data_IF_788112425371
#
_entry.id   IF_788112425371
#
_cell.length_a   1.000
_cell.length_b   1.000
_cell.length_c   1.000
_cell.angle_alpha   90.00
_cell.angle_beta   90.00
_cell.angle_gamma   90.00
#
_symmetry.space_group_name_H-M   'P 1'
#
loop_
_entity.id
_entity.type
_entity.pdbx_description
1 polymer ?
#
# COMPACT_ATOMS: atom_id res chain seq x y z
N UNK A 1 -24.19 -34.22 10.17
CA UNK A 1 -22.87 -33.80 9.10
C UNK A 1 -23.17 -32.55 9.18
N UNK A 2 -23.05 -31.35 10.11
CA UNK A 2 -23.47 -29.92 10.63
C UNK A 2 -21.96 -29.25 11.34
N UNK A 3 -21.15 -29.70 11.25
CA UNK A 3 -20.02 -28.66 11.60
C UNK A 3 -19.96 -27.41 10.87
N UNK A 4 -20.08 -26.64 11.75
CA UNK A 4 -19.98 -25.13 11.24
C UNK A 4 -19.13 -24.56 10.41
N UNK A 5 -17.69 -25.11 10.76
CA UNK A 5 -16.37 -25.16 9.42
C UNK A 5 -16.91 -25.88 8.46
N UNK A 6 -17.68 -26.85 8.00
CA UNK A 6 -17.74 -27.00 6.77
C UNK A 6 -18.97 -25.91 5.85
N UNK A 7 -19.97 -25.50 7.03
CA UNK A 7 -21.19 -24.22 6.16
C UNK A 7 -20.49 -23.18 6.22
N UNK A 8 -19.25 -22.97 6.64
CA UNK A 8 -18.05 -21.73 7.15
C UNK A 8 -17.04 -21.97 5.30
N UNK A 9 -16.61 -23.21 5.05
CA UNK A 9 -15.77 -23.51 3.60
C UNK A 9 -16.44 -23.42 2.59
N UNK A 10 -17.97 -23.70 2.33
CA UNK A 10 -18.87 -23.35 1.20
C UNK A 10 -18.88 -22.00 0.99
N UNK A 11 -18.96 -21.13 2.02
CA UNK A 11 -19.26 -19.65 2.11
C UNK A 11 -17.80 -18.27 1.33
N UNK A 12 -16.69 -19.36 1.92
CA UNK A 12 -15.55 -18.70 1.32
C UNK A 12 -15.23 -18.53 0.11
N UNK A 13 -15.83 -19.59 -0.68
CA UNK A 13 -15.19 -19.04 -2.45
C UNK A 13 -16.60 -18.41 -2.49
N UNK A 14 -18.09 -18.45 -2.29
CA UNK A 14 -18.79 -17.07 -3.13
C UNK A 14 -18.68 -16.11 -2.39
N UNK A 15 -17.96 -15.76 -1.53
CA UNK A 15 -17.41 -14.34 -0.89
C UNK A 15 -16.12 -14.08 -1.95
N UNK A 16 -15.37 -14.69 -2.38
CA UNK A 16 -14.12 -15.07 -3.14
C UNK A 16 -14.74 -14.31 -4.65
N UNK A 17 -16.02 -14.38 -4.80
CA UNK A 17 -16.62 -14.05 -6.21
C UNK A 17 -17.41 -13.03 -6.10
N UNK A 18 -16.96 -11.95 -5.21
CA UNK A 18 -17.67 -10.84 -5.30
C UNK A 18 -16.79 -9.76 -5.87
N UNK A 19 -17.22 -8.62 -6.84
CA UNK A 19 -16.24 -7.63 -7.26
C UNK A 19 -15.44 -7.00 -6.25
N UNK A 20 -16.59 -6.97 -5.23
CA UNK A 20 -15.43 -6.76 -4.13
C UNK A 20 -14.04 -7.56 -3.39
N UNK A 21 -14.33 -8.66 -3.60
CA UNK A 21 -12.98 -9.44 -3.06
C UNK A 21 -12.04 -9.81 -4.51
N UNK A 22 -12.65 -9.86 -5.85
CA UNK A 22 -11.27 -9.49 -6.70
C UNK A 22 -10.59 -8.51 -7.09
N UNK A 23 -11.26 -6.96 -6.29
CA UNK A 23 -10.55 -5.54 -6.08
C UNK A 23 -8.92 -5.79 -5.01
N UNK A 24 -9.53 -6.60 -4.13
CA UNK A 24 -9.02 -6.96 -3.21
C UNK A 24 -7.31 -7.80 -3.71
N UNK A 25 -7.87 -9.04 -3.96
CA UNK A 25 -7.36 -9.81 -4.41
C UNK A 25 -5.88 -9.32 -5.63
N UNK A 26 -6.60 -8.90 -6.91
CA UNK A 26 -6.02 -8.02 -7.71
C UNK A 26 -4.99 -6.86 -6.95
N UNK A 27 -5.51 -5.73 -5.81
CA UNK A 27 -4.03 -5.49 -5.33
C UNK A 27 -2.82 -5.93 -4.43
N UNK A 28 -3.64 -7.41 -3.46
CA UNK A 28 -2.60 -8.05 -3.35
C UNK A 28 -1.69 -8.31 -3.83
N UNK A 29 -2.36 -8.96 -5.17
CA UNK A 29 -1.36 -9.43 -6.08
C UNK A 29 -0.10 -8.07 -6.80
N UNK A 30 -1.00 -7.00 -7.29
CA UNK A 30 -0.02 -6.17 -8.14
C UNK A 30 0.98 -5.68 -6.78
N UNK A 31 0.97 -5.69 -5.51
CA UNK A 31 1.48 -4.93 -4.08
C UNK A 31 2.07 -5.96 -4.53
N UNK A 32 2.00 -7.61 -4.27
CA UNK A 32 2.88 -8.47 -3.84
C UNK A 32 4.24 -8.22 -4.77
N UNK A 33 3.84 -8.69 -6.32
CA UNK A 33 4.86 -8.56 -7.17
C UNK A 33 6.04 -7.66 -7.36
N UNK A 34 5.07 -5.85 -7.12
CA UNK A 34 5.90 -4.44 -7.13
C UNK A 34 6.50 -4.73 -6.19
N UNK A 35 6.39 -5.05 -4.92
CA UNK A 35 7.61 -5.08 -3.79
C UNK A 35 8.61 -5.75 -3.72
N UNK A 36 8.31 -6.88 -4.40
CA UNK A 36 9.10 -8.45 -4.43
C UNK A 36 10.36 -7.46 -5.70
N UNK A 37 9.90 -6.32 -7.00
CA UNK A 37 10.72 -6.02 -7.80
C UNK A 37 11.36 -4.79 -7.17
N UNK A 38 10.74 -3.74 -6.46
CA UNK A 38 11.21 -2.47 -5.95
C UNK A 38 12.33 -3.26 -4.92
N UNK A 39 12.13 -4.13 -4.29
CA UNK A 39 13.04 -4.20 -3.23
C UNK A 39 14.04 -4.87 -3.97
N UNK A 40 14.18 -5.88 -5.45
CA UNK A 40 15.39 -6.39 -5.81
C UNK A 40 16.00 -4.93 -6.28
N UNK A 41 15.40 -4.55 -6.64
CA UNK A 41 16.40 -2.99 -8.21
C UNK A 41 17.03 -2.24 -6.63
N UNK A 42 16.20 -2.05 -5.49
CA UNK A 42 16.79 -0.86 -4.24
C UNK A 42 18.37 -1.60 -3.51
N UNK A 43 17.75 -2.98 -3.67
CA UNK A 43 19.14 -3.83 -2.58
C UNK A 43 20.17 -4.63 -3.28
N UNK A 44 19.55 -5.05 -4.67
CA UNK A 44 20.48 -6.08 -5.13
C UNK A 44 21.44 -5.18 -6.76
N UNK A 45 20.11 -4.47 -6.68
CA UNK A 45 21.07 -3.17 -8.13
C UNK A 45 21.46 -2.20 -7.83
N UNK A 46 21.31 -1.94 -6.41
CA UNK A 46 22.00 -0.74 -5.60
C UNK A 46 21.63 0.50 -6.46
N UNK A 47 20.18 0.62 -6.84
CA UNK A 47 19.70 1.86 -7.16
C UNK A 47 18.57 2.49 -5.88
N UNK A 48 19.74 3.76 -5.13
CA UNK A 48 18.90 3.37 -4.34
C UNK A 48 18.58 5.39 -4.41
N UNK A 49 17.85 5.60 -5.22
CA UNK A 49 16.98 6.52 -5.76
C UNK A 49 15.59 6.82 -5.25
N UNK A 50 14.61 6.72 -4.24
CA UNK A 50 13.43 7.00 -3.84
C UNK A 50 12.71 7.78 -4.53
N UNK A 51 13.17 8.46 -4.55
CA UNK A 51 12.21 10.01 -5.14
C UNK A 51 12.51 9.49 -6.89
N UNK A 52 13.12 9.13 -7.28
CA UNK A 52 13.64 8.96 -8.62
C UNK A 52 12.77 7.41 -9.24
N UNK A 53 12.33 6.74 -8.33
CA UNK A 53 11.25 5.39 -8.52
C UNK A 53 10.34 6.14 -8.59
N UNK A 54 9.46 7.00 -7.61
CA UNK A 54 8.22 7.33 -7.27
C UNK A 54 7.90 8.36 -8.58
N UNK A 55 8.52 9.06 -8.56
CA UNK A 55 8.66 10.03 -9.82
C UNK A 55 8.14 9.68 -10.90
N UNK A 56 9.10 8.68 -11.54
CA UNK A 56 8.79 8.07 -13.11
C UNK A 56 7.96 7.39 -12.61
N UNK A 57 7.82 6.90 -11.29
CA UNK A 57 6.03 5.44 -11.67
C UNK A 57 4.94 6.87 -11.67
N UNK A 58 5.04 7.83 -11.26
CA UNK A 58 3.59 9.19 -11.37
C UNK A 58 3.82 9.15 -12.70
N UNK A 59 5.13 9.67 -13.33
CA UNK A 59 5.38 10.17 -14.62
C UNK A 59 4.54 9.18 -16.01
N UNK A 60 4.88 8.17 -15.65
CA UNK A 60 4.27 6.97 -16.22
C UNK A 60 2.91 6.42 -16.76
N UNK A 61 2.32 6.75 -14.87
CA UNK A 61 0.43 6.85 -15.16
C UNK A 61 0.25 7.98 -15.73
N UNK A 62 0.75 9.27 -15.76
CA UNK A 62 0.29 10.17 -16.82
C UNK A 62 0.46 10.44 -17.95
N UNK A 63 2.06 9.63 -18.48
CA UNK A 63 2.17 9.79 -19.65
C UNK A 63 1.49 8.12 -20.43
N UNK A 64 0.68 6.89 -19.85
CA UNK A 64 0.04 6.17 -20.23
C UNK A 64 -1.33 6.57 -20.52
N UNK A 65 -1.95 7.27 -19.46
CA UNK A 65 -3.35 7.91 -19.62
C UNK A 65 -3.56 8.97 -20.44
N UNK A 66 -2.62 10.14 -21.03
CA UNK A 66 -2.54 10.71 -22.09
C UNK A 66 -2.40 10.06 -23.18
N UNK A 67 -1.68 9.05 -23.20
CA UNK A 67 -1.62 8.12 -24.29
C UNK A 67 -2.72 7.55 -24.86
N UNK A 68 -3.79 7.27 -23.97
CA UNK A 68 -4.92 6.50 -24.28
C UNK A 68 -5.48 7.33 -24.37
N UNK A 69 -5.79 8.46 -24.25
CA UNK A 69 -6.98 9.63 -24.25
C UNK A 69 -6.65 10.20 -25.37
N UNK A 70 -5.56 10.00 -25.97
CA UNK A 70 -5.16 10.56 -27.51
C UNK A 70 -5.53 9.53 -28.58
N UNK A 71 -5.35 8.06 -28.17
CA UNK A 71 -5.74 7.33 -28.84
C UNK A 71 -7.77 6.93 -28.58
N UNK A 72 -8.37 7.86 -28.05
CA UNK A 72 -9.55 7.24 -28.00
C UNK A 72 -9.92 6.56 -27.32
N UNK A 73 -9.28 5.65 -26.32
CA UNK A 73 -9.76 4.50 -25.75
C UNK A 73 -10.06 4.79 -24.07
N UNK A 74 -9.47 6.22 -23.33
CA UNK A 74 -10.20 6.07 -22.64
C UNK A 74 -10.74 7.93 -22.66
N UNK A 75 -12.43 7.73 -22.45
CA UNK A 75 -12.93 9.19 -22.07
C UNK A 75 -12.87 9.66 -20.96
N UNK A 76 -11.70 10.31 -20.39
CA UNK A 76 -11.55 10.73 -19.46
C UNK A 76 -11.57 12.61 -19.51
N UNK A 77 -11.83 13.28 -18.57
CA UNK A 77 -12.18 14.82 -18.98
C UNK A 77 -10.92 15.27 -18.49
N UNK A 78 -9.71 16.00 -19.55
CA UNK A 78 -8.83 16.80 -18.65
C UNK A 78 -8.17 17.25 -17.40
N UNK A 79 -7.01 17.13 -17.13
CA UNK A 79 -7.20 17.81 -15.49
C UNK A 79 -7.56 19.03 -15.88
N UNK A 80 -8.24 19.23 -14.79
CA UNK A 80 -9.00 20.67 -13.93
C UNK A 80 -8.66 21.17 -12.50
N UNK A 81 -7.88 22.00 -12.87
CA UNK A 81 -7.38 22.50 -11.38
C UNK A 81 -8.49 22.80 -10.75
N UNK A 82 -9.69 22.88 -10.39
CA UNK A 82 -10.81 22.47 -9.76
C UNK A 82 -11.14 20.89 -9.17
N UNK A 83 -10.61 19.91 -9.77
CA UNK A 83 -10.53 18.33 -9.35
C UNK A 83 -9.09 18.22 -8.87
N UNK A 84 -8.24 18.86 -9.25
CA UNK A 84 -7.04 18.55 -9.00
C UNK A 84 -7.00 19.13 -7.10
N UNK A 85 -7.71 20.32 -6.95
CA UNK A 85 -7.98 21.14 -5.23
C UNK A 85 -8.26 19.88 -4.35
N UNK A 86 -9.31 19.51 -4.54
CA UNK A 86 -9.68 18.21 -3.83
C UNK A 86 -8.86 17.00 -3.42
N UNK A 87 -7.87 16.79 -4.25
CA UNK A 87 -7.10 15.59 -4.17
C UNK A 87 -5.88 16.40 -3.92
N UNK A 88 -5.54 17.41 -3.64
CA UNK A 88 -4.37 17.87 -3.24
C UNK A 88 -3.91 17.21 -2.38
N UNK A 89 -4.65 17.64 -0.72
CA UNK A 89 -3.85 16.92 0.42
C UNK A 89 -3.62 15.80 0.40
N UNK A 90 -4.86 15.21 0.05
CA UNK A 90 -4.68 13.35 0.26
C UNK A 90 -3.35 13.04 -0.67
N UNK A 91 -3.35 13.60 -1.75
CA UNK A 91 -1.85 13.33 -2.54
C UNK A 91 -0.36 13.22 -2.19
N UNK A 92 -0.65 14.99 -1.27
CA UNK A 92 0.44 15.17 -0.64
C UNK A 92 0.81 14.06 0.72
N UNK A 93 0.23 13.89 0.92
CA UNK A 93 0.17 13.17 2.16
C UNK A 93 0.38 11.52 2.17
N UNK A 94 -0.18 11.27 0.60
CA UNK A 94 0.26 9.90 0.59
C UNK A 94 1.95 10.00 -0.07
N UNK A 95 2.34 10.77 -0.74
CA UNK A 95 3.79 11.25 -1.56
C UNK A 95 4.76 11.19 -0.21
N UNK A 96 4.49 11.77 0.84
CA UNK A 96 5.11 11.88 1.59
C UNK A 96 5.24 10.40 2.55
N UNK A 97 4.27 9.82 2.74
CA UNK A 97 4.61 8.55 3.52
C UNK A 97 4.76 7.80 2.28
N UNK A 98 4.78 7.59 1.01
CA UNK A 98 5.57 6.49 -0.04
C UNK A 98 6.70 6.84 -0.27
N UNK A 99 7.26 8.52 -0.11
CA UNK A 99 8.62 8.55 0.18
C UNK A 99 9.90 7.46 0.96
N UNK A 100 9.06 8.01 2.64
CA UNK A 100 9.45 7.57 3.74
C UNK A 100 9.33 5.96 3.65
N UNK A 101 8.48 5.23 3.22
CA UNK A 101 8.54 3.97 3.13
C UNK A 101 9.50 3.52 2.20
N UNK A 102 9.67 3.91 1.07
CA UNK A 102 10.77 3.64 0.26
C UNK A 102 12.21 4.37 0.24
N UNK A 103 12.54 5.10 0.98
CA UNK A 103 13.61 5.33 1.44
C UNK A 103 13.92 4.96 3.16
N UNK A 104 13.10 4.03 3.58
CA UNK A 104 13.32 3.03 4.73
C UNK A 104 13.91 1.94 4.31
N UNK A 105 13.96 1.57 2.94
CA UNK A 105 14.57 0.25 2.68
C UNK A 105 16.38 0.24 1.76
N UNK A 106 16.59 1.73 1.84
CA UNK A 106 18.07 2.54 1.59
C UNK A 106 19.09 2.47 2.95
N UNK A 107 18.38 2.91 3.77
CA UNK A 107 19.84 2.41 4.86
C UNK A 107 19.34 1.15 5.92
N UNK A 108 19.59 -0.02 4.95
CA UNK A 108 19.96 -1.57 5.54
C UNK A 108 18.82 -1.71 7.01
N UNK A 109 17.49 -1.12 6.15
CA UNK A 109 15.87 -1.24 6.62
C UNK A 109 15.73 -0.55 8.77
N UNK A 110 15.41 0.57 8.35
CA UNK A 110 14.88 1.07 10.08
C UNK A 110 14.33 0.01 10.66
N UNK A 111 14.60 -1.11 11.94
CA UNK A 111 14.61 -2.35 11.89
C UNK A 111 12.63 -1.90 12.79
N UNK A 112 12.28 -0.96 13.46
CA UNK A 112 11.22 -1.21 13.57
C UNK A 112 10.24 -0.04 12.58
N UNK A 113 10.66 0.02 11.45
CA UNK A 113 9.76 1.08 10.60
C UNK A 113 8.49 -0.07 10.06
N UNK A 114 8.98 -1.16 8.80
CA UNK A 114 7.88 -2.00 8.79
C UNK A 114 6.97 -2.53 9.51
N UNK A 115 7.52 -2.80 10.69
CA UNK A 115 7.10 -3.42 12.13
C UNK A 115 5.66 -2.22 12.83
N UNK A 116 6.12 -1.24 13.14
CA UNK A 116 4.84 -0.18 12.91
C UNK A 116 4.07 0.25 11.93
N UNK A 117 4.57 0.43 11.47
CA UNK A 117 3.67 0.74 9.95
C UNK A 117 2.53 -0.53 10.00
N UNK A 118 2.75 -1.75 10.16
CA UNK A 118 1.58 -2.66 10.59
C UNK A 118 0.24 -2.41 11.36
N UNK A 119 0.40 -1.17 12.37
CA UNK A 119 -0.44 -0.88 12.83
C UNK A 119 -1.20 0.99 12.15
N UNK A 120 -0.79 0.59 10.80
CA UNK A 120 -2.11 1.42 9.96
C UNK A 120 -3.39 1.39 9.62
N UNK A 121 -4.25 0.28 9.82
CA UNK A 121 -5.43 -0.17 10.29
C UNK A 121 -5.89 0.48 11.45
N UNK A 122 -5.05 0.45 12.34
CA UNK A 122 -5.88 1.37 13.46
C UNK A 122 -5.66 3.03 13.90
N UNK A 123 -4.57 2.97 13.09
CA UNK A 123 -4.74 4.83 12.33
C UNK A 123 -5.92 5.04 11.31
N UNK A 124 -6.07 4.12 10.90
CA UNK A 124 -7.58 4.64 9.94
C UNK A 124 -8.48 4.96 10.67
N UNK A 125 -8.91 4.02 11.81
CA UNK A 125 -9.90 3.81 12.75
C UNK A 125 -9.43 5.45 13.55
N UNK A 126 -8.46 5.52 14.06
CA UNK A 126 -8.46 6.62 14.39
C UNK A 126 -8.89 8.15 14.18
N UNK A 127 -8.01 7.90 12.63
CA UNK A 127 -8.10 9.31 11.42
C UNK A 127 -9.64 9.59 11.38
N UNK A 128 -10.67 8.34 10.89
CA UNK A 128 -11.82 8.31 10.26
C UNK A 128 -12.63 9.10 11.53
N UNK A 129 -12.34 8.13 12.72
CA UNK A 129 -13.07 8.77 13.73
C UNK A 129 -13.23 10.44 13.84
N UNK A 130 -11.52 10.32 14.08
CA UNK A 130 -11.42 12.12 14.13
C UNK A 130 -12.32 13.37 12.99
N UNK A 131 -11.73 12.80 12.08
CA UNK A 131 -12.06 13.96 10.94
C UNK A 131 -13.39 13.71 10.58
N UNK A 132 -14.23 12.19 10.64
CA UNK A 132 -15.55 12.15 9.95
C UNK A 132 -16.71 12.70 11.04
N UNK A 133 -15.83 12.42 12.71
CA UNK A 133 -16.48 12.90 13.66
C UNK A 133 -18.21 11.84 14.41
N UNK A 134 -18.00 11.02 13.19
CA UNK A 134 -19.60 9.75 13.43
C UNK A 134 -18.28 9.03 14.11
N UNK A 135 -19.50 8.12 14.94
CA UNK A 135 -18.98 7.10 15.90
C UNK A 135 -19.15 6.06 14.82
N UNK A 136 -17.86 5.30 13.79
CA UNK A 136 -17.96 4.38 13.24
C UNK A 136 -17.51 3.23 14.16
N UNK A 137 -18.41 2.68 14.65
CA UNK A 137 -18.54 2.04 15.55
C UNK A 137 -18.33 0.06 14.70
N UNK A 138 -17.01 0.14 14.95
CA UNK A 138 -16.75 -1.25 14.59
C UNK A 138 -17.11 -2.05 16.20
N UNK A 139 -17.96 -3.31 15.47
CA UNK A 139 -18.34 -4.21 16.50
C UNK A 139 -16.84 -4.97 17.56
N UNK A 140 -16.98 -4.86 18.63
CA UNK A 140 -16.10 -5.40 19.49
C UNK A 140 -15.02 -6.58 18.92
N UNK A 141 -15.94 -7.61 18.72
CA UNK A 141 -15.34 -8.91 17.75
C UNK A 141 -14.35 -8.17 16.74
N UNK A 142 -15.07 -6.93 15.41
CA UNK A 142 -14.13 -6.73 14.60
C UNK A 142 -13.18 -5.83 14.77
N UNK A 143 -12.83 -5.16 15.94
CA UNK A 143 -11.84 -4.54 16.73
C UNK A 143 -10.81 -5.58 17.11
N UNK A 144 -11.58 -6.29 18.04
CA UNK A 144 -10.08 -7.49 18.40
C UNK A 144 -9.16 -8.21 17.35
N UNK A 145 -10.29 -8.22 16.48
CA UNK A 145 -9.91 -9.19 15.06
C UNK A 145 -8.78 -8.06 14.52
N UNK A 146 -9.02 -6.65 14.41
CA UNK A 146 -8.07 -5.32 13.13
C UNK A 146 -7.09 -5.49 14.34
N UNK A 147 -7.02 -5.42 15.84
CA UNK A 147 -5.69 -5.38 16.42
C UNK A 147 -5.05 -6.73 16.63
N UNK A 148 -5.46 -8.01 16.30
CA UNK A 148 -5.02 -9.19 15.81
C UNK A 148 -4.36 -9.09 14.62
N UNK A 149 -4.91 -8.06 13.77
CA UNK A 149 -3.82 -8.17 11.96
C UNK A 149 -3.23 -7.70 12.73
N UNK A 150 -2.65 -6.48 13.07
CA UNK A 150 -2.12 -5.62 13.42
C UNK A 150 -0.77 -6.16 14.13
N UNK A 151 -1.03 -6.55 15.33
CA UNK A 151 -0.02 -6.96 16.25
C UNK A 151 0.89 -8.29 15.65
N UNK A 152 0.15 -9.48 14.98
CA UNK A 152 0.52 -10.52 14.40
C UNK A 152 1.09 -10.08 13.23
N UNK A 153 1.06 -9.13 12.08
CA UNK A 153 1.83 -8.99 11.02
C UNK A 153 2.63 -8.22 11.23
N UNK A 154 3.13 -7.09 12.33
CA UNK A 154 3.97 -6.62 13.40
C UNK A 154 5.33 -7.84 13.94
N UNK A 155 4.53 -8.92 14.67
CA UNK A 155 4.87 -9.71 14.66
C UNK A 155 5.65 -10.89 13.56
N UNK A 156 5.19 -10.80 12.59
CA UNK A 156 6.12 -11.45 11.38
C UNK A 156 7.40 -10.93 11.06
N UNK A 157 7.72 -9.99 11.07
CA UNK A 157 8.77 -8.95 10.86
C UNK A 157 10.15 -9.67 11.77
N UNK A 158 11.15 -10.02 12.17
CA UNK A 158 11.46 -10.23 13.17
C UNK A 158 11.45 -9.06 14.18
N UNK A 159 10.92 -8.82 15.18
CA UNK A 159 11.00 -7.43 15.77
C UNK A 159 12.25 -7.18 16.52
N UNK A 160 13.10 -6.82 16.32
CA UNK A 160 14.22 -6.34 16.79
C UNK A 160 13.85 -5.49 17.85
N UNK A 161 13.46 -5.30 19.05
CA UNK A 161 13.59 -4.63 20.02
C UNK A 161 14.82 -3.79 20.05
N UNK A 162 15.50 -3.66 19.08
CA UNK A 162 16.42 -2.33 19.38
C UNK A 162 15.79 -1.01 19.22
N UNK A 163 15.45 -0.47 20.16
CA UNK A 163 14.96 1.35 20.12
C UNK A 163 15.50 2.23 19.10
N UNK A 164 15.25 2.00 18.00
CA UNK A 164 15.60 3.32 17.15
C UNK A 164 14.33 4.04 17.54
N UNK A 165 14.84 5.26 18.05
CA UNK A 165 13.73 5.88 18.40
C UNK A 165 13.40 6.49 16.74
N UNK A 166 14.15 6.89 15.98
CA UNK A 166 13.91 7.32 14.56
C UNK A 166 13.45 6.50 13.69
N UNK A 167 13.28 5.04 14.15
CA UNK A 167 12.74 4.29 13.37
C UNK A 167 11.15 3.82 13.60
N UNK A 168 10.90 4.55 14.65
CA UNK A 168 9.69 4.44 15.68
C UNK A 168 9.12 5.59 14.98
N UNK A 169 9.77 7.00 15.27
CA UNK A 169 9.05 8.32 14.78
C UNK A 169 8.50 8.13 13.13
N UNK A 170 9.66 7.61 12.47
CA UNK A 170 9.45 7.90 11.09
C UNK A 170 8.09 6.48 10.07
N UNK A 171 8.39 5.86 10.87
CA UNK A 171 7.23 4.64 10.34
C UNK A 171 5.41 4.96 11.51
N UNK A 172 6.02 5.68 12.65
CA UNK A 172 4.46 5.92 13.22
C UNK A 172 4.08 7.29 11.98
N UNK A 173 5.06 8.35 12.07
CA UNK A 173 4.78 9.55 11.02
C UNK A 173 4.15 8.56 9.31
N UNK A 174 4.87 8.27 8.98
CA UNK A 174 4.48 7.40 7.71
C UNK A 174 3.02 6.84 7.42
N UNK A 175 2.79 6.08 8.56
CA UNK A 175 1.68 5.59 8.57
C UNK A 175 0.23 6.15 9.20
N UNK A 176 0.59 7.31 9.98
CA UNK A 176 -0.19 8.21 10.41
C UNK A 176 -0.68 9.25 8.62
N UNK A 177 0.17 9.65 8.31
CA UNK A 177 0.45 10.55 6.62
C UNK A 177 -0.76 9.29 5.78
N UNK A 178 -0.46 7.87 5.63
CA UNK A 178 -0.92 6.90 5.31
C UNK A 178 -2.73 6.88 5.13
N UNK A 179 -2.49 6.73 6.76
CA UNK A 179 -3.81 6.64 7.06
C UNK A 179 -4.88 8.14 6.90
N UNK A 180 -4.52 8.69 7.06
CA UNK A 180 -4.91 10.19 6.92
C UNK A 180 -5.70 10.53 5.07
N UNK A 181 -4.49 9.89 4.23
CA UNK A 181 -4.68 10.20 2.65
C UNK A 181 -5.74 9.31 2.09
N UNK A 182 -5.40 8.07 2.85
CA UNK A 182 -6.62 6.70 2.60
C UNK A 182 -8.03 6.83 2.68
N UNK A 183 -8.53 7.42 4.14
CA UNK A 183 -9.33 7.86 4.53
C UNK A 183 -10.12 9.20 3.66
N UNK A 184 -9.16 10.09 3.32
CA UNK A 184 -9.71 10.81 2.48
C UNK A 184 -9.64 10.34 1.36
N UNK A 185 -9.24 9.61 0.26
CA UNK A 185 -9.20 9.22 -0.69
C UNK A 185 -10.52 8.54 -0.67
N UNK A 186 -10.97 7.38 0.76
CA UNK A 186 -12.41 6.67 0.94
C UNK A 186 -13.58 7.46 0.63
N UNK A 187 -13.58 8.71 1.26
CA UNK A 187 -14.76 10.14 1.19
C UNK A 187 -14.17 10.34 -0.88
N UNK A 188 -13.62 10.73 -1.17
CA UNK A 188 -13.55 11.35 -3.01
C UNK A 188 -14.22 9.56 -3.68
N UNK A 189 -14.07 8.56 -3.59
CA UNK A 189 -14.22 7.33 -4.40
C UNK A 189 -15.54 7.62 -4.85
N UNK A 190 -16.49 8.05 -3.66
CA UNK A 190 -18.50 8.32 -3.97
C UNK A 190 -18.31 9.22 -5.04
N UNK A 191 -17.21 10.12 -5.33
CA UNK A 191 -17.53 11.57 -6.54
C UNK A 191 -16.79 11.19 -7.42
N UNK A 192 -15.54 10.08 -7.74
CA UNK A 192 -14.32 10.30 -8.44
C UNK A 192 -14.12 9.06 -8.59
N UNK A 193 -13.86 8.54 -10.36
CA UNK A 193 -13.76 6.79 -10.58
C UNK A 193 -12.36 6.81 -10.05
N UNK A 194 -12.05 5.52 -10.44
CA UNK A 194 -10.83 5.47 -9.80
C UNK A 194 -9.45 5.56 -10.43
N UNK A 195 -9.89 5.86 -11.67
CA UNK A 195 -8.92 6.27 -12.85
C UNK A 195 -8.96 7.96 -12.52
N UNK A 196 -9.74 8.56 -12.52
CA UNK A 196 -9.81 9.91 -12.54
C UNK A 196 -9.04 10.02 -11.00
N UNK A 197 -9.08 9.31 -9.68
CA UNK A 197 -8.31 9.61 -8.64
C UNK A 197 -7.28 9.65 -8.79
N UNK A 198 -6.64 8.47 -9.56
CA UNK A 198 -5.37 8.22 -10.14
C UNK A 198 -5.03 8.99 -10.57
N UNK A 199 -5.22 9.35 -12.11
CA UNK A 199 -4.82 10.43 -13.03
C UNK A 199 -4.09 12.02 -12.05
N UNK A 200 -5.69 12.45 -10.97
CA UNK A 200 -5.76 13.76 -10.22
C UNK A 200 -4.02 13.49 -9.42
N UNK A 201 -3.99 12.62 -8.42
CA UNK A 201 -3.25 12.12 -7.72
C UNK A 201 -1.44 11.85 -8.32
N UNK A 202 -1.84 11.36 -9.68
CA UNK A 202 0.01 11.39 -9.86
C UNK A 202 0.42 12.77 -10.69
N UNK A 203 -0.67 13.34 -10.89
CA UNK A 203 -0.51 14.68 -11.34
C UNK A 203 0.26 15.57 -9.83
N UNK A 204 -0.21 15.63 -8.99
CA UNK A 204 -0.43 15.96 -7.85
C UNK A 204 1.04 15.49 -7.16
N UNK A 205 1.26 14.50 -7.03
CA UNK A 205 2.24 14.09 -6.06
C UNK A 205 3.61 14.23 -7.52
N UNK A 206 3.58 13.98 -8.32
CA UNK A 206 4.55 14.72 -9.34
C UNK A 206 5.22 16.13 -9.12
N UNK A 207 4.30 17.12 -8.72
CA UNK A 207 4.74 18.44 -8.13
C UNK A 207 5.52 18.02 -7.01
N UNK A 208 4.99 17.23 -5.79
CA UNK A 208 5.79 16.85 -4.52
C UNK A 208 7.17 16.28 -5.12
N UNK A 209 7.29 15.21 -5.75
CA UNK A 209 8.53 14.32 -6.05
C UNK A 209 9.67 15.31 -7.18
N UNK A 210 9.43 16.51 -7.33
CA UNK A 210 9.98 17.28 -8.28
C UNK A 210 10.83 18.43 -7.28
N UNK A 211 9.50 18.42 -6.23
CA UNK A 211 10.26 19.97 -5.41
C UNK A 211 11.05 18.85 -4.36
N UNK A 212 11.00 17.81 -3.77
CA UNK A 212 11.97 17.21 -2.69
C UNK A 212 13.33 16.67 -3.85
N UNK A 213 13.21 16.37 -4.99
CA UNK A 213 14.42 16.02 -5.91
C UNK A 213 15.42 17.51 -6.15
N UNK A 214 14.86 18.82 -6.24
CA UNK A 214 15.48 20.15 -5.57
C UNK A 214 15.91 19.61 -4.90
N UNK A 215 15.72 19.46 -3.50
CA UNK A 215 16.63 19.32 -2.25
C UNK A 215 17.44 18.10 -2.14
N UNK A 216 17.11 17.33 -2.74
CA UNK A 216 18.16 16.22 -2.63
C UNK A 216 19.22 15.72 -3.94
N UNK A 217 18.56 16.14 -4.96
CA UNK A 217 19.39 15.91 -5.75
C UNK A 217 19.65 14.38 -6.50
N UNK A 218 18.84 13.83 -6.48
CA UNK A 218 18.27 12.50 -6.78
C UNK A 218 18.15 12.00 -8.03
N UNK A 219 17.85 12.55 -8.94
CA UNK A 219 17.83 12.42 -10.56
C UNK A 219 19.07 12.44 -11.38
N UNK A 220 19.95 14.03 -10.82
CA UNK A 220 21.35 13.64 -10.82
C UNK A 220 22.37 12.41 -10.95
N UNK A 221 22.30 11.83 -9.21
CA UNK A 221 22.52 10.40 -8.85
C UNK A 221 22.23 9.33 -9.93
N UNK A 222 20.76 9.68 -10.05
CA UNK A 222 20.36 8.03 -10.76
C UNK A 222 20.83 8.48 -12.09
N UNK A 223 21.00 9.19 -12.91
CA UNK A 223 21.33 9.64 -14.49
C UNK A 223 23.00 9.09 -14.05
N UNK A 224 23.63 9.61 -13.22
CA UNK A 224 24.80 9.22 -13.27
C UNK A 224 25.25 7.90 -12.94
N UNK A 225 24.35 7.47 -12.26
CA UNK A 225 24.27 5.75 -12.11
C UNK A 225 24.08 5.00 -13.36
N UNK A 226 23.22 5.54 -14.40
CA UNK A 226 22.38 4.77 -15.27
C UNK A 226 23.65 4.61 -16.16
N UNK A 227 24.28 6.08 -16.54
CA UNK A 227 25.54 5.89 -17.39
C UNK A 227 26.89 5.60 -16.78
N UNK A 228 27.48 4.81 -15.27
CA UNK A 228 28.15 4.46 -15.53
C UNK A 228 27.95 2.46 -14.98
N UNK A 229 26.73 2.39 -14.32
CA UNK A 229 26.65 0.85 -13.75
C UNK A 229 25.58 0.19 -14.25
N UNK A 230 24.70 0.70 -15.18
CA UNK A 230 23.41 0.35 -15.71
C UNK A 230 24.33 -1.00 -16.64
N UNK A 231 23.16 -1.98 -15.74
CA UNK A 231 23.08 -3.11 -16.78
C UNK A 231 22.03 -3.93 -17.63
N UNK A 232 22.14 -4.36 -18.63
CA UNK A 232 20.55 -5.00 -19.29
C UNK A 232 19.14 -5.30 -18.23
N UNK A 233 19.61 -6.07 -17.02
CA UNK A 233 19.12 -6.87 -16.39
C UNK A 233 18.22 -5.67 -15.78
N UNK A 234 19.29 -4.29 -15.32
CA UNK A 234 18.42 -3.24 -14.30
C UNK A 234 17.43 -2.88 -15.28
N UNK A 235 17.74 -2.55 -16.44
CA UNK A 235 16.83 -1.30 -17.64
C UNK A 235 15.54 -2.38 -17.57
N UNK A 236 15.75 -3.65 -17.70
CA UNK A 236 14.77 -4.58 -17.52
C UNK A 236 13.70 -4.45 -16.57
N UNK A 237 13.96 -4.84 -15.76
CA UNK A 237 13.59 -4.67 -13.68
C UNK A 237 13.61 -3.19 -14.04
N UNK A 238 13.87 -2.18 -14.11
CA UNK A 238 13.42 -0.62 -14.01
C UNK A 238 11.72 -0.66 -14.54
N UNK A 239 11.97 -0.86 -16.09
CA UNK A 239 10.93 -0.62 -16.96
C UNK A 239 9.29 -1.07 -16.41
N UNK A 240 9.68 -3.03 -16.24
CA UNK A 240 9.09 -4.04 -15.47
C UNK A 240 8.37 -3.10 -14.16
N UNK A 241 9.46 -2.66 -12.96
CA UNK A 241 8.87 -1.81 -11.94
C UNK A 241 8.08 -0.52 -12.30
N UNK A 242 8.10 0.24 -13.20
CA UNK A 242 7.12 1.47 -13.70
C UNK A 242 5.67 0.95 -14.14
N UNK A 243 5.74 -0.31 -15.40
CA UNK A 243 4.16 -0.88 -15.42
C UNK A 243 3.75 -1.64 -14.22
N UNK A 244 4.50 -2.28 -13.40
CA UNK A 244 3.91 -2.66 -11.90
C UNK A 244 3.35 -1.41 -11.16
N UNK A 245 4.27 -0.29 -11.51
CA UNK A 245 3.95 0.68 -10.15
C UNK A 245 2.12 1.64 -10.84
N UNK A 246 1.91 1.38 -12.31
CA UNK A 246 0.52 2.09 -12.57
C UNK A 246 -0.11 1.10 -12.16
N UNK A 247 -0.55 -0.33 -12.75
CA UNK A 247 -0.77 -1.68 -11.97
C UNK A 247 -1.09 -1.55 -10.45
N UNK A 248 -0.34 -1.54 -9.62
CA UNK A 248 -0.30 -1.23 -8.29
C UNK A 248 -1.46 0.38 -7.71
N UNK A 249 -1.37 1.52 -8.64
CA UNK A 249 -1.96 2.51 -8.20
C UNK A 249 -3.10 2.02 -9.03
N UNK A 250 -3.48 1.57 -10.00
CA UNK A 250 -4.91 1.45 -10.13
C UNK A 250 -5.61 0.61 -9.42
N UNK A 251 -5.10 -0.38 -8.77
CA UNK A 251 -5.67 -1.42 -8.24
C UNK A 251 -5.82 -0.87 -6.71
N UNK A 252 -4.94 -0.17 -6.08
CA UNK A 252 -4.90 0.29 -5.03
C UNK A 252 -6.36 1.56 -4.97
N UNK A 253 -6.47 2.30 -5.57
CA UNK A 253 -7.31 2.87 -5.80
C UNK A 253 -8.85 2.33 -6.40
N UNK A 254 -9.01 0.99 -6.77
CA UNK A 254 -10.01 0.40 -7.21
C UNK A 254 -10.15 -0.33 -6.15
N UNK A 255 -9.53 -0.72 -5.41
CA UNK A 255 -9.82 -1.52 -3.96
C UNK A 255 -10.48 -0.44 -3.34
N UNK A 256 -10.03 0.91 -2.61
CA UNK A 256 -10.15 2.01 -1.64
C UNK A 256 -11.71 1.81 -2.31
N UNK A 257 -12.03 2.10 -3.64
CA UNK A 257 -13.56 2.72 -3.95
C UNK A 257 -14.37 1.33 -3.76
N UNK A 258 -14.02 0.31 -4.02
CA UNK A 258 -14.81 -0.99 -3.54
C UNK A 258 -14.96 -1.59 -2.27
N UNK A 259 -14.38 -1.42 -1.60
CA UNK A 259 -13.76 -2.04 -0.09
C UNK A 259 -13.78 -1.21 1.23
N UNK A 260 -13.54 0.21 0.56
CA UNK A 260 -12.89 1.44 2.04
C UNK A 260 -11.07 1.56 2.02
N UNK A 261 -11.08 2.11 2.73
CA UNK A 261 -9.18 2.26 3.14
C UNK A 261 -9.11 1.05 4.15
N UNK A 262 -10.04 0.95 4.89
CA UNK A 262 -9.69 -0.17 6.27
C UNK A 262 -9.84 -1.27 5.67
N UNK A 263 -10.69 -2.16 4.84
CA UNK A 263 -10.36 -3.50 4.35
C UNK A 263 -8.85 -3.25 3.32
N UNK A 264 -8.81 -2.23 2.55
CA UNK A 264 -7.46 -2.41 1.81
C UNK A 264 -6.43 -2.31 2.78
N UNK A 265 -6.04 -1.66 4.00
CA UNK A 265 -4.84 -1.89 4.63
C UNK A 265 -5.07 -3.21 5.06
N UNK A 266 -5.71 -4.04 5.53
CA UNK A 266 -5.85 -4.98 6.25
C UNK A 266 -5.59 -6.06 5.06
N UNK A 267 -5.96 -6.14 3.64
CA UNK A 267 -5.44 -7.13 2.39
C UNK A 267 -3.83 -6.33 2.92
N UNK A 268 -3.37 -5.74 2.61
CA UNK A 268 -2.14 -4.76 2.80
C UNK A 268 -0.82 -5.87 3.37
N UNK A 269 -1.61 -5.64 4.66
CA UNK A 269 -0.77 -6.00 5.79
C UNK A 269 -0.65 -8.03 5.60
N UNK A 270 -1.89 -8.37 5.37
CA UNK A 270 -1.80 -9.91 5.13
C UNK A 270 -1.14 -10.14 3.83
N UNK A 271 -0.52 -9.53 2.64
CA UNK A 271 0.16 -9.61 1.81
C UNK A 271 1.70 -9.24 2.16
N UNK A 272 2.07 -8.47 3.11
CA UNK A 272 2.97 -8.14 3.67
C UNK A 272 3.54 -9.48 4.11
N UNK A 273 2.60 -10.26 5.17
CA UNK A 273 3.17 -11.03 6.08
C UNK A 273 3.33 -12.18 5.27
N UNK A 274 2.74 -12.74 4.05
CA UNK A 274 2.82 -13.26 2.75
C UNK A 274 4.12 -13.03 2.13
N UNK A 275 4.61 -11.73 1.96
CA UNK A 275 5.52 -11.24 1.32
C UNK A 275 7.05 -11.91 2.25
N UNK A 276 6.92 -11.40 4.03
CA UNK A 276 8.13 -11.78 4.67
C UNK A 276 7.95 -13.43 4.70
N UNK A 277 7.32 -14.10 4.70
CA UNK A 277 7.27 -15.55 4.47
C UNK A 277 7.78 -16.22 3.11
N UNK A 278 7.90 -15.60 1.99
CA UNK A 278 8.32 -15.77 0.61
C UNK A 278 9.33 -15.34 0.82
N UNK A 279 9.71 -14.17 1.12
CA UNK A 279 11.41 -13.88 1.61
C UNK A 279 12.21 -15.26 2.57
N UNK A 280 11.87 -15.26 3.70
CA UNK A 280 12.35 -16.61 4.51
C UNK A 280 12.27 -17.70 3.34
N UNK A 281 11.37 -18.35 2.61
CA UNK A 281 11.61 -19.42 2.15
C UNK A 281 12.25 -19.68 0.62
N UNK A 282 12.49 -18.17 -0.09
CA UNK A 282 13.84 -17.91 -0.62
C UNK A 282 15.16 -18.09 -0.27
N UNK A 283 15.27 -17.49 1.05
CA UNK A 283 16.31 -17.28 1.75
C UNK A 283 16.69 -18.98 1.88
N UNK A 284 16.17 -19.43 2.80
CA UNK A 284 15.99 -20.65 2.87
C UNK A 284 16.67 -21.83 1.74
N UNK A 285 16.11 -21.92 0.56
CA UNK A 285 16.12 -22.57 -0.24
C UNK A 285 17.51 -22.22 -1.67
N UNK A 286 17.28 -20.91 -1.50
CA UNK A 286 18.22 -20.21 -2.42
C UNK A 286 20.32 -20.29 -1.56
N UNK A 287 20.09 -19.61 -0.37
CA UNK A 287 20.96 -19.17 0.32
C UNK A 287 21.46 -19.97 1.63
N UNK A 288 20.02 -21.04 1.92
CA UNK A 288 20.57 -21.76 3.22
C UNK A 288 20.64 -20.89 4.55
N UNK A 289 20.70 -19.18 4.68
CA UNK A 289 21.31 -18.75 5.49
C UNK A 289 20.00 -18.48 6.44
N UNK A 290 18.84 -18.40 6.02
CA UNK A 290 17.94 -17.87 7.57
C UNK A 290 16.77 -18.70 6.68
N UNK A 291 16.23 -19.49 8.00
CA UNK A 291 15.00 -20.21 8.32
C UNK A 291 14.17 -18.95 9.12
N UNK A 292 12.27 -19.30 8.94
CA UNK A 292 11.27 -18.82 9.47
C UNK A 292 11.37 -19.17 10.96
N UNK A 293 11.51 -18.62 11.84
CA UNK A 293 11.34 -18.97 13.53
C UNK A 293 9.64 -19.25 13.81
N UNK A 294 9.48 -19.84 15.02
CA UNK A 294 8.85 -20.21 15.64
C UNK A 294 7.80 -19.33 15.53
N UNK A 295 8.06 -17.48 15.61
CA UNK A 295 7.64 -16.63 16.02
C UNK A 295 6.47 -16.10 14.65
N UNK A 296 7.65 -16.23 13.49
CA UNK A 296 7.07 -16.44 11.91
C UNK A 296 5.93 -16.78 11.69
N UNK A 297 6.05 -18.44 11.73
CA UNK A 297 4.89 -19.16 12.02
C UNK A 297 3.32 -18.95 12.61
N UNK A 298 3.65 -18.48 13.45
CA UNK A 298 2.34 -18.08 14.94
C UNK A 298 1.96 -16.67 14.01
N UNK A 299 2.99 -16.07 13.72
CA UNK A 299 2.56 -14.39 13.28
C UNK A 299 1.73 -14.85 11.64
N UNK A 300 2.10 -15.67 11.22
CA UNK A 300 1.75 -15.84 9.57
C UNK A 300 0.54 -16.47 9.83
N UNK A 301 0.03 -18.01 10.49
CA UNK A 301 -1.34 -18.51 10.63
C UNK A 301 -2.10 -17.79 11.73
N UNK A 302 -1.32 -16.66 12.59
CA UNK A 302 -2.54 -15.65 13.30
C UNK A 302 -2.55 -14.65 12.48
N UNK A 303 -1.93 -14.10 11.45
CA UNK A 303 -2.46 -13.09 10.96
C UNK A 303 -3.96 -13.75 10.12
N UNK A 304 -3.43 -14.81 9.38
CA UNK A 304 -4.74 -14.92 8.32
C UNK A 304 -5.98 -15.76 9.04
N UNK A 305 -5.86 -15.96 9.87
CA UNK A 305 -6.75 -16.34 11.03
C UNK A 305 -7.59 -14.55 11.55
N UNK A 306 -6.48 -14.31 11.89
CA UNK A 306 -7.27 -12.75 12.12
C UNK A 306 -8.01 -11.27 10.99
N UNK A 307 -7.30 -12.02 9.90
CA UNK A 307 -7.94 -11.25 8.82
C UNK A 307 -9.25 -12.24 8.39
N UNK A 308 -9.24 -13.73 8.69
CA UNK A 308 -10.72 -14.12 8.47
C UNK A 308 -11.63 -13.69 9.46
N UNK A 309 -11.93 -14.04 10.87
CA UNK A 309 -12.21 -13.40 11.99
C UNK A 309 -12.85 -11.78 11.20
N UNK A 310 -11.88 -11.06 10.94
CA UNK A 310 -12.59 -9.72 10.89
C UNK A 310 -13.30 -9.92 9.63
N UNK A 311 -12.78 -10.07 8.43
CA UNK A 311 -14.01 -10.63 7.53
C UNK A 311 -15.32 -11.31 8.06
N UNK A 312 -15.40 -12.19 8.89
CA UNK A 312 -16.71 -12.75 9.41
C UNK A 312 -17.80 -11.87 10.30
N UNK A 313 -17.23 -10.49 10.63
CA UNK A 313 -17.38 -10.33 11.96
C UNK A 313 -17.62 -8.78 11.39
N UNK A 314 -17.00 -8.38 10.39
CA UNK A 314 -17.06 -7.25 9.44
C UNK A 314 -18.35 -6.85 8.84
N UNK A 315 -18.95 -5.76 9.29
CA UNK A 315 -20.35 -5.57 8.59
C UNK A 315 -20.10 -4.12 7.15
N UNK A 316 -20.29 -4.45 6.23
CA UNK A 316 -19.38 -3.50 4.90
C UNK A 316 -20.38 -2.29 4.98
N UNK A 317 -21.78 -2.70 5.49
CA UNK A 317 -22.85 -1.41 5.95
C UNK A 317 -23.19 -0.32 6.85
N UNK A 318 -21.85 -0.82 7.66
CA UNK A 318 -21.60 0.20 9.20
C UNK A 318 -20.51 1.12 8.83
N UNK A 319 -19.88 -0.02 7.90
CA UNK A 319 -18.10 1.27 7.54
C UNK A 319 -18.07 1.76 6.05
N UNK A 320 -18.79 2.38 5.85
CA UNK A 320 -18.69 3.46 4.66
C UNK A 320 -18.35 5.38 5.37
N UNK A 321 -17.47 5.84 5.08
CA UNK A 321 -16.85 7.30 5.14
C UNK A 321 -18.03 8.21 4.86
N UNK A 322 -18.39 8.65 5.34
CA UNK A 322 -19.53 9.83 4.87
C UNK A 322 -18.23 10.53 3.50
N UNK A 323 -19.37 10.74 2.49
CA UNK A 323 -18.67 11.99 1.93
C UNK A 323 -18.40 13.17 1.85
N UNK A 324 -17.43 13.75 1.50
CA UNK A 324 -17.21 15.01 2.36
C UNK A 324 -17.97 16.68 2.27
N UNK A 325 -19.40 16.57 1.34
CA UNK A 325 -19.65 17.26 0.44
C UNK A 325 -21.47 17.58 1.54
N UNK A 326 -21.12 17.51 2.78
CA UNK A 326 -22.20 17.37 3.50
C UNK A 326 -22.04 18.22 4.87
N UNK A 327 -20.84 19.02 4.40
CA UNK A 327 -20.32 20.31 5.99
C UNK A 327 -20.72 21.95 4.79
#
# INVERSE_FOLDING_TARGET
>A
VSSPALKIAMRLPHMMQSPAAKSALAFAGASFITGIIAKILITKMFFDYPIVILMIQMATVLFTIELLRVFGVLKLAPYTFDKGRHLFLPSILMSISSWLSVSAYEGIGLPLFDPIKRFTPLLILGVATFIYRKQHRLDRNALIALIGVSVLSSMAVNFELAMGRFSLFYGLFAGLLHAAAFVQFESLSDTFSPLEMMYMHSFNSLVVFLLADIVQDEIRDAFMYVMTSSNKSFVFLFILLMFLGLALQYTTFHCIGANGALVTQVVSNGRAVLQVMFAYYSASYLFYDLYPGWINWISFFGTAGSIYYFFQKYDFEQWKVSPFTKC
#
